data_IF_683843943860
#
_entry.id   IF_683843943860
#
_cell.length_a   1.000
_cell.length_b   1.000
_cell.length_c   1.000
_cell.angle_alpha   90.00
_cell.angle_beta   90.00
_cell.angle_gamma   90.00
#
_symmetry.space_group_name_H-M   'P 1'
#
loop_
_entity.id
_entity.type
_entity.pdbx_description
1 polymer ?
#
# COMPACT_ATOMS: atom_id res chain seq x y z
N UNK A 1 6.97 38.31 12.61
CA UNK A 1 7.94 37.53 11.43
C UNK A 1 7.21 36.22 12.58
N UNK A 2 6.62 34.93 11.92
CA UNK A 2 6.55 33.73 12.57
C UNK A 2 7.46 32.89 12.07
N UNK A 3 8.64 32.46 12.87
CA UNK A 3 9.58 31.46 12.60
C UNK A 3 8.52 30.36 12.09
N UNK A 4 8.63 30.18 10.64
CA UNK A 4 7.79 28.77 10.28
C UNK A 4 8.70 27.48 10.78
N UNK A 5 7.75 26.95 11.27
CA UNK A 5 8.42 25.80 11.41
C UNK A 5 8.59 24.82 10.18
N UNK A 6 10.17 24.48 11.20
CA UNK A 6 10.98 23.01 10.30
C UNK A 6 9.88 22.02 9.44
N UNK A 7 9.73 21.79 8.67
CA UNK A 7 8.92 19.77 8.48
C UNK A 7 9.71 19.47 8.96
N UNK A 8 8.73 18.45 9.98
CA UNK A 8 8.86 17.29 9.85
C UNK A 8 9.52 16.19 9.11
N UNK A 9 10.78 15.79 9.62
CA UNK A 9 11.37 14.42 8.97
C UNK A 9 11.02 13.12 9.23
N UNK A 10 11.34 12.15 8.84
CA UNK A 10 11.65 10.71 9.17
C UNK A 10 12.52 10.56 10.85
N UNK A 11 12.32 9.85 11.20
CA UNK A 11 13.63 9.38 12.63
C UNK A 11 14.76 9.13 12.28
N UNK A 12 15.95 9.16 12.46
CA UNK A 12 17.29 9.52 12.05
C UNK A 12 17.49 8.00 12.01
N UNK A 13 17.05 6.69 13.19
CA UNK A 13 17.38 5.39 12.73
C UNK A 13 15.99 4.24 12.55
N UNK A 14 15.58 5.19 10.89
CA UNK A 14 14.90 4.68 10.09
C UNK A 14 15.83 4.06 9.13
N UNK A 15 15.75 2.28 8.78
CA UNK A 15 16.62 1.42 8.05
C UNK A 15 15.88 1.06 7.29
N UNK A 16 15.58 1.33 6.10
CA UNK A 16 14.95 0.57 5.17
C UNK A 16 15.90 -1.44 4.73
N UNK A 17 15.38 -1.96 4.98
CA UNK A 17 15.79 -3.73 5.09
C UNK A 17 15.17 -4.44 3.49
N UNK A 18 15.73 -4.39 2.55
CA UNK A 18 14.99 -4.78 1.26
C UNK A 18 14.92 -6.45 1.70
N UNK A 19 14.01 -7.11 2.12
CA UNK A 19 13.52 -8.74 2.18
C UNK A 19 13.48 -9.50 0.87
N UNK A 20 14.49 -10.30 0.49
CA UNK A 20 14.01 -10.83 -0.57
C UNK A 20 13.47 -12.28 -0.23
N UNK A 21 11.98 -12.13 0.14
CA UNK A 21 11.85 -13.62 -0.11
C UNK A 21 11.09 -13.72 -1.08
N UNK A 22 10.90 -15.03 -1.41
CA UNK A 22 9.77 -15.84 -2.93
C UNK A 22 8.41 -16.76 -1.96
N UNK A 23 7.32 -15.99 -2.80
CA UNK A 23 6.06 -17.12 -2.00
C UNK A 23 5.69 -17.88 -3.47
N UNK A 24 4.43 -18.75 -2.86
CA UNK A 24 3.65 -19.27 -3.72
C UNK A 24 4.67 -19.99 -4.92
N UNK A 25 5.97 -20.55 -4.82
CA UNK A 25 6.45 -21.23 -5.72
C UNK A 25 6.12 -22.31 -5.86
N UNK A 26 5.88 -23.32 -6.66
CA UNK A 26 5.04 -24.94 -6.66
C UNK A 26 3.53 -24.96 -6.23
N UNK A 27 2.94 -24.21 -5.78
CA UNK A 27 1.65 -24.11 -5.05
C UNK A 27 0.76 -24.27 -5.89
N UNK A 28 -0.28 -24.75 -6.07
CA UNK A 28 -1.33 -24.64 -6.69
C UNK A 28 -2.35 -23.90 -5.88
N UNK A 29 -2.82 -22.94 -5.87
CA UNK A 29 -4.04 -22.42 -5.36
C UNK A 29 -5.84 -22.32 -5.81
N UNK A 30 -6.27 -23.19 -5.07
CA UNK A 30 -7.90 -22.85 -5.30
C UNK A 30 -8.19 -21.55 -4.96
N UNK A 31 -9.62 -21.03 -5.34
CA UNK A 31 -10.10 -20.00 -4.53
C UNK A 31 -10.56 -20.34 -3.16
N UNK A 32 -10.68 -18.92 -2.79
CA UNK A 32 -10.93 -18.66 -1.55
C UNK A 32 -11.87 -18.94 -0.70
N UNK A 33 -12.33 -19.53 0.32
CA UNK A 33 -13.21 -19.83 1.18
C UNK A 33 -13.90 -18.43 1.87
N UNK A 34 -13.82 -17.76 1.82
CA UNK A 34 -14.46 -16.29 1.76
C UNK A 34 -14.10 -15.42 0.64
N UNK A 35 -15.49 -15.63 -0.41
CA UNK A 35 -15.15 -14.48 -1.42
C UNK A 35 -14.59 -13.10 -1.64
N UNK A 36 -15.55 -12.81 -0.45
CA UNK A 36 -15.42 -11.36 -0.21
C UNK A 36 -14.37 -10.71 -0.11
N UNK A 37 -13.32 -11.68 0.89
CA UNK A 37 -12.22 -11.54 1.20
C UNK A 37 -11.44 -11.86 -0.02
N UNK A 38 -11.14 -12.97 -0.73
CA UNK A 38 -10.75 -13.36 -1.61
C UNK A 38 -10.39 -11.91 -2.79
N UNK A 39 -12.19 -11.44 -2.61
CA UNK A 39 -11.98 -10.41 -4.14
C UNK A 39 -11.10 -9.01 -3.77
N UNK A 40 -11.56 -8.87 -2.65
CA UNK A 40 -10.68 -7.60 -1.86
C UNK A 40 -9.45 -7.39 -1.81
N UNK A 41 -8.84 -8.82 -1.52
CA UNK A 41 -7.32 -8.95 -1.73
C UNK A 41 -6.20 -9.52 -3.08
N UNK A 42 -7.67 -9.61 -3.73
CA UNK A 42 -7.04 -9.64 -5.34
C UNK A 42 -7.32 -8.80 -6.13
N UNK A 43 -8.38 -7.64 -6.07
CA UNK A 43 -7.75 -6.59 -6.22
C UNK A 43 -6.70 -5.33 -6.08
N UNK A 44 -6.10 -5.45 -4.40
CA UNK A 44 -5.41 -5.33 -4.07
C UNK A 44 -4.09 -5.42 -4.96
N UNK A 45 -4.04 -6.50 -5.01
CA UNK A 45 -2.76 -7.41 -5.47
C UNK A 45 -2.39 -7.29 -7.26
N UNK A 46 -3.53 -7.10 -7.69
CA UNK A 46 -3.75 -6.62 -9.30
C UNK A 46 -3.72 -5.51 -9.23
N UNK A 47 -3.55 -4.64 -8.65
CA UNK A 47 -3.08 -3.06 -8.54
C UNK A 47 -1.18 -3.19 -7.89
N UNK A 48 -0.87 -3.75 -7.86
CA UNK A 48 0.71 -3.68 -7.07
C UNK A 48 1.46 -3.44 -7.85
N UNK A 49 1.81 -4.73 -8.89
CA UNK A 49 2.80 -4.16 -10.17
C UNK A 49 2.59 -3.42 -10.95
N UNK A 50 1.84 -2.76 -11.43
CA UNK A 50 1.59 -1.70 -12.52
C UNK A 50 2.08 -0.38 -11.19
N UNK A 51 1.08 0.03 -10.22
CA UNK A 51 1.23 0.84 -8.91
C UNK A 51 2.91 1.15 -9.08
N UNK A 52 3.44 0.18 -8.01
CA UNK A 52 4.81 0.38 -7.62
C UNK A 52 5.39 0.27 -8.80
N UNK A 53 5.33 0.23 -9.94
CA UNK A 53 5.98 0.60 -11.05
C UNK A 53 6.15 2.61 -11.22
N UNK A 54 4.74 2.65 -10.77
CA UNK A 54 4.70 4.44 -10.68
C UNK A 54 5.00 4.94 -9.36
N UNK A 55 5.09 4.32 -8.63
CA UNK A 55 5.64 4.64 -7.31
C UNK A 55 7.30 4.71 -7.34
N UNK A 56 7.78 3.98 -8.18
CA UNK A 56 9.66 3.87 -8.62
C UNK A 56 9.48 4.97 -9.30
N UNK A 57 8.77 5.43 -10.34
CA UNK A 57 9.26 5.89 -11.37
C UNK A 57 9.08 7.57 -10.96
N UNK A 58 8.23 7.81 -9.74
CA UNK A 58 7.72 8.74 -8.93
C UNK A 58 8.43 9.33 -7.98
N UNK A 59 9.27 8.89 -7.36
CA UNK A 59 10.66 8.78 -6.06
C UNK A 59 11.47 9.38 -6.92
N UNK A 60 12.09 8.22 -7.81
CA UNK A 60 12.73 8.39 -8.89
C UNK A 60 13.34 9.57 -9.95
N UNK A 61 12.50 9.98 -9.99
CA UNK A 61 12.78 11.73 -10.72
C UNK A 61 13.39 12.82 -9.73
N UNK A 62 13.10 12.41 -9.10
CA UNK A 62 13.64 13.49 -7.48
C UNK A 62 15.25 13.16 -6.67
N UNK A 63 15.51 11.62 -7.04
CA UNK A 63 16.56 11.54 -6.48
C UNK A 63 18.10 11.54 -6.84
N UNK A 64 18.08 12.12 -8.09
CA UNK A 64 19.29 12.85 -7.67
C UNK A 64 19.75 14.08 -7.68
N UNK A 65 18.61 14.92 -7.46
CA UNK A 65 18.54 15.83 -6.63
C UNK A 65 18.46 16.22 -4.89
N UNK A 66 18.54 14.89 -4.67
CA UNK A 66 18.14 14.66 -3.38
C UNK A 66 19.69 14.88 -2.30
N UNK A 67 19.74 14.62 -1.15
CA UNK A 67 20.50 14.46 -0.36
C UNK A 67 21.31 12.98 -0.56
N UNK A 68 22.23 12.81 0.20
CA UNK A 68 22.79 11.30 -0.01
C UNK A 68 22.04 10.60 0.51
N UNK A 69 21.46 10.89 1.95
CA UNK A 69 21.03 9.98 2.61
C UNK A 69 19.48 9.58 1.82
N UNK A 70 18.91 10.39 1.42
CA UNK A 70 17.47 10.32 0.98
C UNK A 70 17.38 9.48 -0.02
N UNK A 71 18.60 10.57 -1.32
CA UNK A 71 18.95 9.39 -2.38
C UNK A 71 19.42 8.24 -2.38
N UNK A 72 19.60 7.63 -1.14
CA UNK A 72 20.03 6.00 -0.36
C UNK A 72 18.85 5.75 0.09
N UNK A 73 18.48 5.91 0.70
CA UNK A 73 16.85 5.81 1.13
C UNK A 73 15.58 5.42 -0.15
N UNK A 74 15.55 6.22 -0.89
CA UNK A 74 15.23 6.27 -2.83
C UNK A 74 15.25 4.75 -3.11
N UNK A 75 16.92 4.46 -3.02
CA UNK A 75 17.26 3.23 -3.82
C UNK A 75 16.97 2.35 -2.99
N UNK A 76 17.21 1.72 -1.94
CA UNK A 76 16.44 0.91 -0.97
C UNK A 76 14.87 0.43 -0.85
N UNK A 77 13.92 1.86 -1.46
CA UNK A 77 12.54 1.88 -2.05
C UNK A 77 12.09 1.21 -3.03
N UNK A 78 13.43 1.38 -3.93
CA UNK A 78 13.13 0.94 -5.38
C UNK A 78 13.46 -0.76 -5.47
N UNK A 79 13.81 -1.43 -4.80
CA UNK A 79 14.63 -2.46 -4.60
C UNK A 79 13.31 -3.48 -3.56
N UNK A 80 12.89 -3.07 -2.84
CA UNK A 80 11.56 -3.29 -1.86
C UNK A 80 10.57 -3.55 -2.69
N UNK A 81 10.19 -2.24 -3.37
CA UNK A 81 9.05 -2.44 -4.71
C UNK A 81 9.25 -3.36 -5.78
N UNK A 82 10.40 -3.68 -6.32
CA UNK A 82 10.77 -4.91 -7.35
C UNK A 82 10.37 -5.89 -6.81
N UNK A 83 10.36 -6.18 -5.66
CA UNK A 83 10.28 -7.30 -5.33
C UNK A 83 8.78 -7.34 -4.95
N UNK A 84 8.56 -6.85 -4.02
CA UNK A 84 6.57 -6.71 -4.08
C UNK A 84 6.32 -6.83 -5.44
N UNK A 85 6.43 -5.95 -6.74
CA UNK A 85 6.08 -6.28 -7.75
C UNK A 85 6.36 -7.96 -8.02
N UNK A 86 6.98 -8.38 -8.17
CA UNK A 86 7.48 -9.40 -8.41
C UNK A 86 6.89 -10.88 -7.74
N UNK A 87 6.63 -10.36 -6.43
CA UNK A 87 5.75 -11.24 -5.29
C UNK A 87 4.16 -11.15 -5.94
N UNK A 88 3.80 -10.06 -6.23
CA UNK A 88 2.50 -10.09 -6.30
C UNK A 88 2.19 -10.42 -8.08
N UNK A 89 3.18 -10.37 -8.95
CA UNK A 89 2.82 -10.77 -9.86
C UNK A 89 2.85 -12.30 -10.08
N UNK A 90 3.36 -13.07 -9.18
CA UNK A 90 3.07 -14.32 -8.62
C UNK A 90 1.60 -14.90 -8.44
N UNK A 91 1.31 -13.95 -7.41
CA UNK A 91 -0.08 -14.25 -6.69
C UNK A 91 -1.14 -14.08 -7.52
N UNK A 92 -0.86 -13.18 -8.44
CA UNK A 92 -1.84 -12.72 -9.41
C UNK A 92 -1.92 -14.13 -10.46
N UNK A 93 -1.01 -14.82 -10.72
CA UNK A 93 -0.69 -15.66 -11.70
C UNK A 93 -1.54 -16.79 -11.09
N UNK A 94 -1.78 -17.10 -9.95
CA UNK A 94 -1.81 -18.40 -8.86
C UNK A 94 -3.32 -17.88 -9.26
N UNK A 95 -3.98 -16.62 -8.89
CA UNK A 95 -5.45 -16.63 -8.80
C UNK A 95 -6.08 -16.42 -10.14
N UNK A 96 -5.20 -15.96 -11.56
CA UNK A 96 -5.58 -17.12 -12.70
C UNK A 96 -5.40 -18.61 -12.89
N UNK A 97 -4.98 -18.95 -12.15
CA UNK A 97 -4.71 -20.20 -12.16
C UNK A 97 -5.76 -21.30 -11.32
N UNK A 98 -6.60 -20.14 -10.56
CA UNK A 98 -8.01 -20.94 -9.63
C UNK A 98 -8.76 -20.50 -10.15
N UNK A 99 -8.65 -19.86 -11.88
CA UNK A 99 -10.15 -19.27 -12.11
C UNK A 99 -10.79 -18.05 -12.03
N UNK A 100 -10.09 -17.27 -11.71
CA UNK A 100 -10.07 -15.96 -11.64
C UNK A 100 -9.84 -15.30 -12.55
N UNK A 101 -10.78 -14.60 -14.16
CA UNK A 101 -9.97 -13.29 -15.18
C UNK A 101 -9.82 -12.29 -13.93
N UNK A 102 -8.68 -11.74 -14.34
CA UNK A 102 -7.92 -10.78 -13.78
C UNK A 102 -7.96 -9.12 -15.01
N UNK A 103 -7.97 -9.90 -16.26
CA UNK A 103 -7.89 -8.83 -17.39
C UNK A 103 -8.49 -7.37 -16.91
N UNK A 104 -9.34 -7.26 -16.92
CA UNK A 104 -9.98 -6.07 -16.80
C UNK A 104 -9.73 -5.08 -15.34
N UNK A 105 -9.38 -5.81 -14.80
CA UNK A 105 -8.76 -5.22 -13.72
C UNK A 105 -6.91 -4.49 -13.68
N UNK A 106 -6.59 -5.76 -14.91
CA UNK A 106 -5.37 -5.31 -14.92
C UNK A 106 -5.18 -4.00 -15.83
N UNK A 107 -6.21 -4.41 -16.72
CA UNK A 107 -6.43 -3.02 -18.14
C UNK A 107 -7.13 -1.62 -17.34
N UNK A 108 -7.57 -1.76 -16.15
CA UNK A 108 -8.23 -0.46 -15.38
C UNK A 108 -6.73 -0.06 -14.76
N UNK A 109 -6.06 -0.72 -14.08
CA UNK A 109 -4.62 -0.35 -13.09
C UNK A 109 -3.51 0.40 -14.50
N UNK A 110 -3.65 -0.15 -15.13
CA UNK A 110 -2.63 0.18 -16.49
C UNK A 110 -3.03 1.67 -16.75
N UNK A 111 -4.54 1.86 -17.62
CA UNK A 111 -4.72 3.50 -17.40
C UNK A 111 -4.82 4.26 -16.62
N UNK A 112 -5.10 4.07 -15.05
CA UNK A 112 -4.93 4.46 -13.79
C UNK A 112 -3.39 5.03 -13.51
N UNK A 113 -2.52 4.20 -13.81
CA UNK A 113 -0.64 4.09 -13.66
C UNK A 113 -0.46 5.43 -14.49
N UNK A 114 -0.86 5.05 -16.07
CA UNK A 114 -0.64 5.98 -17.47
C UNK A 114 -1.00 7.04 -16.97
N UNK A 115 -2.35 7.50 -17.21
CA UNK A 115 -2.38 8.76 -16.56
C UNK A 115 -1.97 9.41 -15.41
N UNK A 116 -1.49 8.58 -14.65
CA UNK A 116 -0.51 9.33 -13.36
C UNK A 116 0.67 9.63 -13.75
N UNK A 117 1.20 9.12 -14.27
CA UNK A 117 2.91 9.40 -15.39
C UNK A 117 2.53 9.84 -16.36
N UNK A 118 1.44 10.05 -16.86
CA UNK A 118 1.41 11.37 -18.23
C UNK A 118 1.22 12.55 -17.08
N UNK A 119 0.88 12.82 -16.11
CA UNK A 119 1.08 14.04 -15.41
C UNK A 119 2.51 14.74 -15.07
N UNK A 120 2.69 15.60 -15.13
CA UNK A 120 3.72 16.58 -14.16
C UNK A 120 4.81 15.66 -13.19
N UNK A 121 5.94 15.34 -13.06
CA UNK A 121 6.53 14.44 -11.96
C UNK A 121 6.05 14.82 -10.49
N UNK A 122 6.13 16.14 -10.77
CA UNK A 122 6.15 16.30 -9.24
C UNK A 122 4.03 16.00 -8.81
N UNK A 123 3.02 16.18 -9.49
CA UNK A 123 1.98 15.52 -9.29
C UNK A 123 1.64 13.86 -9.21
N UNK A 124 2.75 12.99 -10.09
CA UNK A 124 2.94 11.64 -10.01
C UNK A 124 3.42 11.62 -8.71
N UNK A 125 4.48 12.39 -8.13
CA UNK A 125 5.18 11.95 -7.03
C UNK A 125 3.92 12.33 -5.82
N UNK A 126 3.15 13.40 -5.90
CA UNK A 126 1.61 13.95 -4.78
C UNK A 126 1.38 12.56 -4.90
N UNK A 127 0.89 11.98 -6.31
CA UNK A 127 -0.18 10.47 -6.36
C UNK A 127 0.69 9.50 -5.30
N UNK A 128 2.04 9.12 -5.50
CA UNK A 128 2.73 8.12 -4.75
C UNK A 128 2.31 8.32 -3.60
N UNK A 129 3.08 9.49 -3.03
CA UNK A 129 3.01 9.69 -0.99
C UNK A 129 1.43 9.25 -0.94
N UNK A 130 0.30 9.85 -1.49
CA UNK A 130 -1.07 9.18 -1.15
C UNK A 130 -1.57 8.13 -1.40
N UNK A 131 -0.57 6.92 -2.12
CA UNK A 131 -0.90 5.68 -2.34
C UNK A 131 -0.03 4.82 -1.35
N UNK A 132 1.23 5.19 -1.06
CA UNK A 132 1.82 4.94 0.02
C UNK A 132 1.29 5.60 1.41
N UNK A 133 0.82 6.38 1.82
CA UNK A 133 0.25 6.32 2.78
C UNK A 133 -1.19 5.67 3.27
N UNK A 134 -2.51 5.31 1.76
CA UNK A 134 -3.00 4.18 2.37
C UNK A 134 -2.28 2.69 2.51
N UNK A 135 -1.00 2.05 1.71
CA UNK A 135 -0.47 0.98 1.88
C UNK A 135 -0.09 0.95 3.25
N UNK A 136 0.93 2.22 3.76
CA UNK A 136 1.10 2.10 4.99
C UNK A 136 -0.31 2.41 6.40
N UNK A 137 -0.64 2.90 6.18
CA UNK A 137 -2.19 2.67 7.55
C UNK A 137 -2.93 1.31 7.21
N UNK A 138 -2.75 0.49 6.00
CA UNK A 138 -3.86 -0.57 5.89
C UNK A 138 -2.87 -1.49 6.48
N UNK A 139 -1.38 -1.69 5.65
CA UNK A 139 -0.56 -2.56 6.38
C UNK A 139 0.20 -1.88 7.90
N UNK A 140 -0.14 -0.94 8.80
CA UNK A 140 -0.56 -0.89 9.96
C UNK A 140 -1.35 -1.81 10.54
N UNK A 141 -3.09 -1.75 9.82
CA UNK A 141 -3.96 -2.17 10.38
C UNK A 141 -3.77 -3.80 10.34
N UNK A 142 -2.89 -4.24 9.10
CA UNK A 142 -2.98 -5.88 8.96
C UNK A 142 -1.86 -6.15 10.22
N UNK A 143 -1.16 -5.68 10.68
CA UNK A 143 0.30 -6.51 11.42
C UNK A 143 -0.53 -5.54 13.03
N UNK A 144 -1.25 -5.09 12.97
CA UNK A 144 -1.51 -4.56 14.51
C UNK A 144 -3.12 -5.74 14.71
N UNK A 145 -3.91 -6.00 13.76
CA UNK A 145 -5.12 -7.06 14.19
C UNK A 145 -4.93 -8.38 13.09
N UNK A 146 -4.33 -9.25 12.89
CA UNK A 146 -3.98 -10.28 11.86
C UNK A 146 -5.14 -10.70 11.61
N UNK A 147 -6.10 -11.09 12.80
CA UNK A 147 -7.16 -11.65 13.14
C UNK A 147 -7.80 -11.07 12.06
N UNK A 148 -8.43 -9.80 11.45
CA UNK A 148 -8.95 -8.67 10.61
C UNK A 148 -8.44 -9.12 9.24
N UNK A 149 -7.35 -9.61 9.08
CA UNK A 149 -7.04 -10.06 7.69
C UNK A 149 -7.41 -11.82 7.33
N UNK A 150 -8.13 -12.30 7.71
CA UNK A 150 -8.62 -13.49 6.85
C UNK A 150 -9.67 -13.66 8.04
N UNK A 151 -10.63 -13.87 7.04
CA UNK A 151 -12.16 -14.42 6.84
C UNK A 151 -11.27 -15.78 5.86
N UNK A 152 -10.60 -16.52 6.12
CA UNK A 152 -10.16 -17.59 4.85
C UNK A 152 -10.19 -17.12 3.40
N UNK A 153 -9.47 -16.41 2.93
CA UNK A 153 -9.09 -15.62 1.73
C UNK A 153 -8.17 -16.52 0.56
N UNK A 154 -8.07 -15.81 -0.79
CA UNK A 154 -6.99 -16.73 -1.31
C UNK A 154 -6.10 -16.43 -0.71
N UNK A 155 -5.22 -16.98 0.71
CA UNK A 155 -4.65 -16.39 1.35
C UNK A 155 -2.69 -16.34 0.87
N UNK A 156 -2.10 -15.45 1.18
CA UNK A 156 -0.74 -15.81 1.78
C UNK A 156 -0.41 -14.92 2.66
N UNK A 157 -1.01 -15.48 3.80
CA UNK A 157 -1.26 -13.94 4.98
C UNK A 157 0.75 -14.09 5.42
N UNK A 158 1.56 -14.76 4.61
CA UNK A 158 3.49 -14.45 4.76
C UNK A 158 3.38 -13.34 3.96
N UNK A 159 3.36 -13.30 2.71
CA UNK A 159 3.31 -12.41 1.73
C UNK A 159 2.51 -10.92 1.62
N UNK A 160 1.60 -11.19 2.49
CA UNK A 160 0.62 -10.09 2.59
C UNK A 160 1.47 -9.47 4.19
N UNK A 161 2.10 -9.89 5.07
CA UNK A 161 3.03 -9.47 6.09
C UNK A 161 4.20 -8.92 6.36
N UNK A 162 4.76 -9.47 5.05
CA UNK A 162 6.12 -9.06 4.35
C UNK A 162 6.18 -7.67 3.82
N UNK A 163 5.07 -7.50 2.97
CA UNK A 163 4.72 -6.66 2.10
C UNK A 163 4.41 -5.38 3.01
N UNK A 164 3.48 -5.60 3.98
CA UNK A 164 2.71 -4.72 5.05
C UNK A 164 4.10 -4.00 5.98
N UNK A 165 4.91 -4.99 6.05
CA UNK A 165 6.17 -4.26 7.50
C UNK A 165 7.29 -3.50 6.46
N UNK A 166 7.33 -3.77 4.77
CA UNK A 166 8.08 -2.86 4.05
C UNK A 166 7.31 -1.67 4.10
N UNK A 167 5.75 -1.86 3.34
CA UNK A 167 5.54 -0.50 3.56
C UNK A 167 4.75 0.57 4.40
N UNK A 168 5.36 0.02 5.69
CA UNK A 168 5.16 1.08 6.78
C UNK A 168 6.76 1.91 6.62
N UNK A 169 7.94 1.38 6.23
CA UNK A 169 8.74 1.88 6.19
C UNK A 169 8.88 2.48 4.87
N UNK A 170 8.23 2.57 3.85
CA UNK A 170 7.80 3.19 2.72
C UNK A 170 7.43 4.81 2.73
N UNK A 171 6.40 4.61 3.59
CA UNK A 171 5.56 5.88 4.01
C UNK A 171 6.86 7.03 4.44
N UNK A 172 7.69 6.95 5.05
CA UNK A 172 8.96 7.93 4.95
C UNK A 172 9.55 8.60 3.65
N UNK A 173 10.00 7.70 2.94
CA UNK A 173 10.91 7.65 1.62
C UNK A 173 10.15 8.61 0.81
N UNK A 174 8.78 8.25 0.53
CA UNK A 174 7.76 9.21 -0.59
C UNK A 174 7.65 10.08 0.32
N UNK A 175 7.12 10.48 1.32
CA UNK A 175 6.63 11.80 2.05
C UNK A 175 7.91 12.95 2.15
N UNK A 176 9.43 12.34 2.71
CA UNK A 176 10.92 13.11 2.60
C UNK A 176 11.02 13.83 1.16
N UNK A 177 11.00 13.05 0.04
CA UNK A 177 11.35 12.81 -1.35
C UNK A 177 10.45 13.86 -1.73
N UNK A 178 9.12 14.33 -1.36
CA UNK A 178 8.06 15.28 -1.63
C UNK A 178 7.88 15.93 -0.97
N UNK A 179 8.99 16.77 0.32
CA UNK A 179 9.35 17.75 1.37
C UNK A 179 10.58 18.24 0.63
N UNK A 180 11.11 17.44 0.01
CA UNK A 180 12.77 17.72 -0.62
C UNK A 180 12.00 18.37 -2.04
N UNK A 181 11.40 18.08 -3.01
CA UNK A 181 10.67 18.24 -4.51
C UNK A 181 10.41 19.92 -4.09
N UNK A 182 9.23 19.96 -2.77
CA UNK A 182 8.60 20.93 -3.11
C UNK A 182 9.20 22.07 -2.20
N UNK A 183 10.62 21.54 -1.65
CA UNK A 183 11.29 22.53 -0.47
C UNK A 183 10.94 24.08 -0.37
N UNK A 184 11.41 24.35 -1.78
CA UNK A 184 11.29 26.08 -2.80
C UNK A 184 9.54 26.67 -2.48
N UNK A 185 8.60 25.44 -2.57
CA UNK A 185 6.93 26.17 -2.16
C UNK A 185 6.58 26.64 -1.05
N UNK A 186 5.66 27.93 -0.98
CA UNK A 186 5.20 28.79 0.16
C UNK A 186 4.21 27.29 0.64
N UNK A 187 4.63 26.87 1.83
CA UNK A 187 4.18 26.19 2.88
C UNK A 187 2.31 26.03 2.75
N UNK A 188 1.51 27.06 2.09
CA UNK A 188 0.17 27.10 2.24
C UNK A 188 0.21 26.36 0.73
N UNK A 189 1.15 26.09 -0.34
CA UNK A 189 0.78 25.56 -1.50
C UNK A 189 0.94 23.76 -1.64
N UNK A 190 1.66 23.67 -0.88
CA UNK A 190 2.26 22.41 -0.63
C UNK A 190 1.46 21.71 0.25
N UNK A 191 0.57 22.22 1.49
CA UNK A 191 -0.61 21.89 2.11
C UNK A 191 -1.93 21.36 1.65
N UNK A 192 -2.03 22.27 0.52
CA UNK A 192 -3.45 22.37 -0.29
C UNK A 192 -3.37 21.11 -1.25
N UNK A 193 -2.02 21.27 -2.09
CA UNK A 193 -1.69 20.00 -3.18
C UNK A 193 -2.13 18.88 -2.75
N UNK A 194 -1.43 18.53 -1.27
CA UNK A 194 -0.95 17.26 -0.36
C UNK A 194 -2.38 16.69 -0.48
N UNK A 195 -3.15 17.87 0.10
CA UNK A 195 -4.73 17.39 1.04
C UNK A 195 -5.46 16.77 -0.38
N UNK A 196 -5.52 18.39 -1.80
CA UNK A 196 -6.24 17.74 -2.84
C UNK A 196 -6.19 16.86 -3.60
N UNK A 197 -4.76 16.11 -3.50
CA UNK A 197 -4.59 15.00 -4.27
C UNK A 197 -4.82 13.60 -3.24
N UNK A 198 -4.46 13.70 -2.33
CA UNK A 198 -5.13 12.76 -1.06
C UNK A 198 -6.75 12.68 -1.06
N UNK A 199 -7.19 13.64 -1.40
CA UNK A 199 -8.69 13.23 -1.65
C UNK A 199 -9.14 12.74 -2.65
N UNK A 200 -8.93 13.32 -4.06
CA UNK A 200 -8.74 12.96 -5.44
C UNK A 200 -8.48 10.95 -5.53
N UNK A 201 -7.64 11.05 -4.60
CA UNK A 201 -6.72 9.85 -4.88
C UNK A 201 -7.72 8.35 -3.71
N UNK A 202 -8.20 9.28 -2.73
CA UNK A 202 -9.19 8.70 -1.89
C UNK A 202 -10.53 8.06 -2.84
N UNK A 203 -11.11 9.09 -3.16
CA UNK A 203 -11.90 8.56 -4.14
C UNK A 203 -11.79 7.96 -5.49
N UNK A 204 -10.43 7.88 -6.10
CA UNK A 204 -10.22 7.18 -7.14
C UNK A 204 -9.86 5.53 -6.39
N UNK A 205 -9.15 5.12 -6.05
CA UNK A 205 -8.80 4.62 -5.42
C UNK A 205 -9.81 3.26 -4.79
N UNK A 206 -11.01 3.92 -3.80
CA UNK A 206 -12.19 2.95 -3.26
C UNK A 206 -13.16 2.96 -4.06
N UNK A 207 -13.35 3.56 -5.25
CA UNK A 207 -14.59 3.19 -6.23
C UNK A 207 -13.93 2.23 -7.04
N UNK A 208 -12.43 2.32 -7.82
CA UNK A 208 -11.76 1.82 -8.75
C UNK A 208 -11.71 0.01 -7.69
N UNK A 209 -11.11 -0.12 -6.77
CA UNK A 209 -10.89 -1.00 -5.80
C UNK A 209 -12.10 -1.66 -5.24
N UNK A 210 -13.18 -0.90 -5.11
CA UNK A 210 -14.94 -1.64 -5.04
C UNK A 210 -14.93 -2.03 -6.46
N UNK A 211 -14.69 -1.74 -7.38
CA UNK A 211 -15.44 -2.18 -8.44
C UNK A 211 -14.67 -3.47 -9.00
N UNK A 212 -13.60 -3.54 -8.97
CA UNK A 212 -12.74 -4.45 -9.06
C UNK A 212 -13.01 -5.75 -8.41
N UNK A 213 -12.99 -5.53 -7.09
CA UNK A 213 -13.61 -6.68 -5.91
C UNK A 213 -15.18 -6.84 -6.20
N UNK A 214 -15.75 -6.19 -6.60
CA UNK A 214 -17.66 -6.98 -7.04
C UNK A 214 -17.17 -7.02 -8.01
N UNK A 215 -16.57 -6.76 -9.21
CA UNK A 215 -16.12 -7.79 -10.73
C UNK A 215 -15.78 -9.17 -10.32
N UNK A 216 -14.42 -9.35 -9.33
CA UNK A 216 -14.12 -10.62 -9.15
C UNK A 216 -14.99 -11.31 -8.29
N UNK A 217 -15.99 -10.76 -7.19
CA UNK A 217 -17.01 -11.16 -6.83
C UNK A 217 -18.02 -11.91 -7.54
N UNK A 218 -18.25 -11.54 -8.51
CA UNK A 218 -19.07 -11.79 -9.66
C UNK A 218 -18.64 -13.61 -10.23
N UNK A 219 -17.58 -13.20 -9.93
CA UNK A 219 -16.77 -14.80 -10.78
C UNK A 219 -16.46 -16.02 -9.94
N UNK A 220 -17.68 -15.58 -8.68
CA UNK A 220 -17.56 -16.46 -7.52
C UNK A 220 -19.65 -16.59 -7.27
N UNK A 221 -20.12 -15.92 -8.48
CA UNK A 221 -21.96 -16.42 -8.45
C UNK A 221 -22.25 -15.14 -7.89
N UNK A 222 -21.82 -14.31 -6.77
CA UNK A 222 -22.39 -13.11 -5.97
C UNK A 222 -22.10 -11.93 -6.51
N UNK A 223 -23.46 -11.61 -6.82
CA UNK A 223 -23.86 -10.21 -7.80
C UNK A 223 -24.82 -9.09 -7.35
N UNK A 224 -24.75 -7.85 -8.01
CA UNK A 224 -25.88 -7.44 -8.05
C UNK A 224 -25.74 -6.47 -6.35
N UNK A 225 -26.87 -6.07 -5.39
CA UNK A 225 -27.26 -5.63 -4.54
C UNK A 225 -26.35 -6.16 -3.47
N UNK A 226 -26.64 -7.77 -3.42
CA UNK A 226 -25.99 -9.08 -2.57
C UNK A 226 -24.34 -9.13 -2.55
N UNK A 227 -23.64 -8.79 -3.38
CA UNK A 227 -22.12 -8.18 -3.70
C UNK A 227 -22.11 -6.86 -3.34
N UNK A 228 -22.94 -5.73 -3.64
CA UNK A 228 -22.55 -4.49 -3.18
C UNK A 228 -22.83 -4.60 -1.00
N UNK A 229 -23.56 -5.00 -0.47
CA UNK A 229 -24.19 -5.41 0.90
C UNK A 229 -22.56 -5.99 1.29
N UNK A 230 -22.42 -7.30 1.02
CA UNK A 230 -21.44 -8.24 1.81
C UNK A 230 -19.89 -7.37 1.81
N UNK A 231 -19.71 -6.89 0.43
CA UNK A 231 -18.18 -5.67 0.16
C UNK A 231 -18.56 -5.12 1.16
N UNK A 232 -19.17 -3.99 1.32
CA UNK A 232 -19.93 -2.63 1.99
C UNK A 232 -19.75 -3.18 3.65
N UNK A 233 -20.48 -4.04 4.42
CA UNK A 233 -20.81 -5.21 5.46
C UNK A 233 -19.05 -5.06 6.01
N UNK A 234 -18.47 -5.79 4.70
CA UNK A 234 -16.77 -6.65 4.87
C UNK A 234 -16.07 -5.30 5.41
N UNK A 235 -15.97 -4.08 4.81
CA UNK A 235 -15.26 -2.82 4.61
C UNK A 235 -15.54 -2.35 5.71
N UNK A 236 -16.57 -1.69 6.30
CA UNK A 236 -17.39 -0.68 7.03
C UNK A 236 -17.58 -1.63 8.14
N UNK A 237 -17.94 -2.69 8.40
CA UNK A 237 -18.60 -3.59 9.81
C UNK A 237 -17.48 -4.41 10.39
N UNK A 238 -17.60 -6.00 9.93
CA UNK A 238 -16.32 -6.64 10.84
C UNK A 238 -15.70 -7.73 9.76
N UNK A 239 -14.41 -7.51 8.84
CA UNK A 239 -13.49 -6.72 9.80
C UNK A 239 -13.42 -5.23 10.10
N UNK A 240 -14.28 -4.61 8.45
CA UNK A 240 -13.84 -2.92 9.04
C UNK A 240 -13.34 -2.13 8.80
N UNK A 241 -12.09 -2.74 7.60
CA UNK A 241 -10.86 -2.36 7.46
C UNK A 241 -10.91 -0.85 7.17
N UNK A 242 -11.70 -0.39 6.66
CA UNK A 242 -11.99 1.06 6.46
C UNK A 242 -12.12 1.66 7.57
N UNK A 243 -12.95 1.68 8.38
CA UNK A 243 -13.90 2.03 9.39
C UNK A 243 -12.41 2.16 10.24
N UNK A 244 -11.44 1.37 10.29
CA UNK A 244 -10.39 0.84 11.49
C UNK A 244 -9.35 2.07 10.79
N UNK A 245 -9.32 2.44 9.55
CA UNK A 245 -8.00 3.39 9.27
C UNK A 245 -8.58 4.74 9.07
N UNK A 246 -10.14 5.30 9.29
CA UNK A 246 -10.28 6.36 9.01
C UNK A 246 -9.73 7.60 10.11
N UNK A 247 -9.24 7.17 11.73
CA UNK A 247 -8.83 8.06 11.92
C UNK A 247 -7.42 9.07 11.51
N UNK A 248 -6.35 7.34 10.89
CA UNK A 248 -5.12 7.92 10.66
C UNK A 248 -4.93 8.60 9.13
N UNK A 249 -6.05 7.92 8.40
CA UNK A 249 -6.34 8.87 7.19
C UNK A 249 -6.95 10.59 7.08
N UNK A 250 -7.76 10.66 8.24
CA UNK A 250 -8.15 11.91 8.25
C UNK A 250 -7.01 12.63 8.57
N UNK A 251 -5.68 12.10 9.73
CA UNK A 251 -4.91 12.67 10.23
C UNK A 251 -3.94 13.21 9.02
N UNK A 252 -3.62 12.52 7.74
CA UNK A 252 -2.98 13.40 6.88
C UNK A 252 -3.37 14.66 6.73
N UNK A 253 -4.94 14.96 6.63
CA UNK A 253 -5.02 16.52 6.26
C UNK A 253 -4.72 17.25 7.41
N UNK A 254 -3.89 17.22 8.67
CA UNK A 254 -3.85 17.74 9.49
C UNK A 254 -2.43 19.33 8.59
N UNK A 255 -2.54 20.20 9.13
CA UNK A 255 -1.70 20.96 8.80
C UNK A 255 0.00 20.58 9.92
N UNK A 256 1.24 20.35 8.91
CA UNK A 256 2.27 20.12 10.06
C UNK A 256 2.47 18.25 9.95
N UNK A 257 1.17 17.76 8.80
CA UNK A 257 1.42 16.17 9.29
C UNK A 257 2.57 15.57 8.57
N UNK A 258 2.88 14.41 8.92
CA UNK A 258 4.39 13.94 9.08
C UNK A 258 3.78 12.24 8.95
N UNK A 259 3.91 11.37 7.70
CA UNK A 259 3.47 9.99 8.05
C UNK A 259 3.80 8.96 9.42
N UNK A 260 5.15 10.13 9.98
CA UNK A 260 5.98 9.33 11.55
C UNK A 260 5.18 10.12 12.27
N UNK A 261 4.17 10.33 12.23
CA UNK A 261 3.58 10.98 13.83
C UNK A 261 2.46 9.93 14.04
N UNK A 262 2.33 8.74 13.72
CA UNK A 262 2.08 7.30 13.50
C UNK A 262 3.69 6.75 13.44
N UNK A 263 4.06 6.18 15.12
CA UNK A 263 5.07 5.46 15.09
C UNK A 263 5.13 4.11 15.55
N UNK A 264 5.56 3.03 13.59
CA UNK A 264 5.30 1.96 13.64
C UNK A 264 6.61 1.33 14.01
N UNK A 265 7.76 1.59 14.30
CA UNK A 265 8.82 0.96 14.50
C UNK A 265 8.79 -0.43 15.42
N UNK A 266 8.00 -0.20 16.63
CA UNK A 266 8.17 -1.59 17.22
C UNK A 266 7.12 -2.78 16.62
N UNK A 267 5.93 -1.62 15.74
CA UNK A 267 5.37 -3.30 14.95
C UNK A 267 6.28 -3.79 14.11
N UNK A 268 7.32 -3.19 13.14
CA UNK A 268 8.70 -3.58 12.31
C UNK A 268 9.26 -4.47 13.13
N UNK A 269 10.03 -4.10 14.31
CA UNK A 269 10.25 -5.03 15.14
C UNK A 269 9.92 -6.74 15.42
N UNK A 270 8.51 -6.42 15.81
CA UNK A 270 7.42 -7.87 16.13
C UNK A 270 7.10 -8.84 14.88
N UNK A 271 7.45 -8.21 13.75
CA UNK A 271 7.45 -9.23 12.41
C UNK A 271 8.65 -9.67 11.81
N UNK A 272 9.94 -8.75 11.73
CA UNK A 272 11.20 -8.99 12.00
C UNK A 272 12.28 -8.94 12.54
N UNK A 273 12.31 -9.64 13.44
CA UNK A 273 13.33 -10.28 14.35
C UNK A 273 13.93 -11.03 13.40
N UNK A 274 15.36 -11.28 13.70
CA UNK A 274 17.05 -11.79 13.72
C UNK A 274 16.50 -13.72 14.13
N UNK A 275 15.20 -13.46 15.38
CA UNK A 275 14.87 -15.14 15.82
C UNK A 275 13.68 -15.14 15.70
N UNK A 276 13.69 -16.04 14.63
CA UNK A 276 12.39 -16.39 13.90
C UNK A 276 11.46 -16.88 14.95
N UNK A 277 11.69 -17.41 16.35
CA UNK A 277 10.96 -17.77 17.22
C UNK A 277 10.60 -16.75 18.52
N UNK A 278 10.98 -15.31 18.15
CA UNK A 278 10.32 -14.03 18.86
C UNK A 278 9.53 -13.22 17.91
N UNK A 279 9.34 -13.73 16.20
CA UNK A 279 8.24 -12.68 15.58
C UNK A 279 7.16 -13.41 16.09
N UNK A 280 6.17 -12.72 16.26
CA UNK A 280 5.13 -13.05 16.85
C UNK A 280 4.07 -14.11 16.23
N UNK A 281 4.09 -14.80 15.07
CA UNK A 281 3.59 -15.62 14.31
C UNK A 281 4.43 -16.36 13.49
N UNK A 282 5.72 -16.92 14.40
CA UNK A 282 6.37 -18.12 13.15
C UNK A 282 4.90 -19.46 13.37
N UNK A 283 4.86 -19.71 12.36
CA UNK A 283 3.59 -20.50 11.59
C UNK A 283 4.68 -21.78 12.19
N UNK A 284 4.36 -22.64 13.37
CA UNK A 284 4.84 -23.86 13.32
C UNK A 284 5.13 -24.63 11.99
N UNK A 285 6.41 -25.13 11.77
CA UNK A 285 6.51 -26.22 10.60
C UNK A 285 6.13 -27.22 11.20
N UNK A 286 4.71 -27.38 10.42
CA UNK A 286 3.82 -28.74 10.05
C UNK A 286 5.26 -30.10 9.19
#
# INVERSE_FOLDING_TARGET
MTAMATPKASPDDIVLTPRDRRFGRNARRTKGKDPVAAAWFLALSASFPRGEAMFIEGVKAFRDQAPPRLAGEIREFIKQEVNHTREHLVFNRMAAEAGYDLSNVLQRVDRLADEALDKPRIVTLAVTIALEHFTAIFAHQFLTSPESLVTDGIGDPELWRWHAVEEIEHKGVAYDTWLHATRDWHPRKRYIMRCMVMAQVTVRFLSNRCRDALELLSQDGITGWRARWKLTAYLLGKPGILRRIFPTWIGYFRPGFHPWDNDDRALIGQHDSVYQDANLLAVPAE
#
